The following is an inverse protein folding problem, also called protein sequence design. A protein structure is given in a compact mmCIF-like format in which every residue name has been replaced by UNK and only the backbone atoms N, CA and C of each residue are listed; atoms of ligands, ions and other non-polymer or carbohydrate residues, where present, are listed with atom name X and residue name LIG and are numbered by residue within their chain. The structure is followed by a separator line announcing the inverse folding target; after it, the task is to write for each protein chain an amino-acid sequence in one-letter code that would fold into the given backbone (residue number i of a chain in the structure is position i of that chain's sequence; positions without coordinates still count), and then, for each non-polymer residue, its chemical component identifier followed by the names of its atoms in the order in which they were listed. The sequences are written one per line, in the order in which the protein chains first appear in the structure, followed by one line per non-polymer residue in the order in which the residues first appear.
data_IF_435813240276
#
_entry.id   IF_435813240276
#
_cell.length_a   1.000
_cell.length_b   1.000
_cell.length_c   1.000
_cell.angle_alpha   90.00
_cell.angle_beta   90.00
_cell.angle_gamma   90.00
#
_symmetry.space_group_name_H-M   'P 1'
#
loop_
_entity.id
_entity.type
_entity.pdbx_description
1 polymer ?
#
# COMPACT_ATOMS: atom_id res chain seq x y z
N UNK A 1 15.27 6.79 12.69
CA UNK A 1 14.78 6.17 14.10
C UNK A 1 15.15 4.46 14.26
N UNK A 2 14.66 3.88 15.12
CA UNK A 2 14.48 2.25 15.58
C UNK A 2 13.83 1.97 15.48
N UNK A 3 13.85 0.56 14.91
CA UNK A 3 12.76 -0.39 14.90
C UNK A 3 11.89 -0.61 16.15
N UNK A 4 11.88 -0.87 17.24
CA UNK A 4 11.48 -0.62 18.71
C UNK A 4 10.16 0.52 18.96
N UNK A 5 10.93 1.85 18.78
CA UNK A 5 10.27 2.76 18.67
C UNK A 5 8.87 3.11 17.74
N UNK A 6 9.31 2.11 16.36
CA UNK A 6 8.51 2.07 15.54
C UNK A 6 7.16 0.99 15.60
N UNK A 7 7.68 0.06 16.75
CA UNK A 7 6.92 -0.55 16.93
C UNK A 7 5.65 -0.35 17.93
N UNK A 8 6.27 0.64 19.35
CA UNK A 8 5.32 0.87 19.89
C UNK A 8 4.99 2.08 19.37
N UNK A 9 5.32 3.25 18.91
CA UNK A 9 4.05 4.30 17.91
C UNK A 9 3.07 3.28 17.68
N UNK A 10 3.63 2.25 16.47
CA UNK A 10 2.57 1.97 16.24
C UNK A 10 2.40 0.15 15.87
N UNK A 11 1.82 -0.21 16.71
CA UNK A 11 1.47 -1.56 17.12
C UNK A 11 0.94 -2.57 16.07
N UNK A 12 0.07 -1.90 15.54
CA UNK A 12 -0.80 -2.17 14.47
C UNK A 12 -0.23 -1.49 13.10
N UNK A 13 -0.85 -2.40 12.25
CA UNK A 13 -0.52 -1.73 10.56
C UNK A 13 -1.87 -1.86 9.89
N UNK A 14 -2.47 -1.53 8.99
CA UNK A 14 -3.62 -1.34 8.13
C UNK A 14 -3.54 -1.82 6.73
N UNK A 15 -4.00 -2.54 6.13
CA UNK A 15 -3.77 -2.85 4.52
C UNK A 15 -5.53 -3.00 4.14
N UNK A 16 -5.65 -2.58 2.93
CA UNK A 16 -7.32 -2.68 2.68
C UNK A 16 -6.93 -2.86 1.32
N UNK A 17 -7.84 -4.56 1.11
CA UNK A 17 -8.00 -4.96 -0.08
C UNK A 17 -9.14 -5.08 -0.36
N UNK A 18 -9.34 -5.24 -1.86
CA UNK A 18 -10.97 -5.29 -2.72
C UNK A 18 -12.03 -6.27 -1.78
N UNK A 19 -12.77 -6.62 -1.41
CA UNK A 19 -13.44 -7.58 -0.89
C UNK A 19 -13.86 -8.89 -1.16
N UNK A 20 -13.31 -9.51 -0.61
CA UNK A 20 -13.09 -11.68 -1.07
C UNK A 20 -11.89 -11.72 -1.25
N UNK A 21 -10.66 -10.93 -1.28
CA UNK A 21 -9.30 -11.00 -1.94
C UNK A 21 -8.35 -11.44 -0.51
N UNK A 22 -9.13 -11.52 0.63
CA UNK A 22 -8.45 -12.10 2.06
C UNK A 22 -8.11 -13.78 1.59
N UNK A 23 -8.68 -14.80 1.11
CA UNK A 23 -8.27 -15.87 1.15
C UNK A 23 -7.31 -16.66 -0.04
N UNK A 24 -7.29 -15.26 -0.73
CA UNK A 24 -6.19 -15.39 -1.70
C UNK A 24 -4.78 -14.76 -1.33
N UNK A 25 -5.01 -13.89 -0.66
CA UNK A 25 -3.78 -13.23 0.31
C UNK A 25 -3.27 -14.01 1.31
N UNK A 26 -4.17 -14.79 2.03
CA UNK A 26 -4.07 -15.69 2.85
C UNK A 26 -3.17 -17.09 2.58
N UNK A 27 -3.46 -17.58 1.43
CA UNK A 27 -3.15 -18.78 0.75
C UNK A 27 -1.71 -18.23 -0.01
N UNK A 28 -1.50 -17.19 -0.91
CA UNK A 28 -0.23 -17.15 -1.67
C UNK A 28 0.38 -15.90 -1.39
N UNK A 29 0.25 -15.20 0.05
CA UNK A 29 0.57 -13.98 0.12
C UNK A 29 0.16 -13.00 0.05
N UNK A 30 0.63 -11.19 0.48
CA UNK A 30 0.15 -10.30 0.62
C UNK A 30 1.37 -9.95 -1.16
N UNK A 31 0.65 -10.09 -2.66
CA UNK A 31 1.46 -9.51 -3.35
C UNK A 31 1.45 -8.66 -4.51
N UNK A 32 2.76 -7.19 -4.48
CA UNK A 32 2.90 -5.85 -5.44
C UNK A 32 2.02 -6.25 -6.72
N UNK A 33 1.81 -5.42 -6.95
CA UNK A 33 1.09 -5.42 -8.89
C UNK A 33 1.64 -5.96 -9.74
N UNK A 34 3.54 -5.78 -9.48
CA UNK A 34 4.12 -6.32 -10.43
C UNK A 34 4.52 -7.91 -10.41
N UNK A 35 4.56 -8.37 -9.33
CA UNK A 35 4.32 -9.56 -9.46
C UNK A 35 3.07 -10.57 -9.75
N UNK A 36 1.53 -9.99 -9.26
CA UNK A 36 0.52 -10.18 -10.03
C UNK A 36 0.43 -10.44 -11.08
N UNK A 37 1.11 -9.17 -12.27
CA UNK A 37 1.16 -8.76 -13.51
C UNK A 37 1.76 -10.20 -14.21
N UNK A 38 2.62 -10.25 -14.00
CA UNK A 38 4.19 -11.29 -13.90
C UNK A 38 3.76 -12.51 -14.21
N UNK A 39 2.99 -12.92 -13.24
CA UNK A 39 2.56 -14.32 -12.83
C UNK A 39 1.08 -14.84 -13.82
N UNK A 40 0.90 -13.81 -14.36
CA UNK A 40 -0.49 -13.75 -15.12
C UNK A 40 -0.45 -14.14 -16.06
N UNK A 41 -1.60 -14.81 -17.04
CA UNK A 41 -1.60 -15.01 -18.67
C UNK A 41 -1.84 -14.08 -19.50
N UNK A 42 -1.83 -12.80 -18.99
CA UNK A 42 -1.61 -11.45 -19.94
C UNK A 42 -0.96 -11.56 -20.63
N UNK A 43 -1.16 -11.37 -22.14
CA UNK A 43 -0.23 -10.87 -23.02
C UNK A 43 0.64 -9.60 -22.53
N UNK A 44 1.54 -9.36 -23.60
CA UNK A 44 2.34 -8.14 -23.22
C UNK A 44 1.96 -6.96 -23.20
N UNK A 45 1.14 -6.60 -24.22
CA UNK A 45 0.13 -5.12 -24.31
C UNK A 45 -0.30 -4.94 -22.85
N UNK A 46 -1.03 -5.75 -22.37
CA UNK A 46 -1.89 -5.76 -21.48
C UNK A 46 -1.20 -5.57 -20.08
N UNK A 47 -0.08 -6.51 -20.16
CA UNK A 47 1.55 -5.79 -19.24
C UNK A 47 1.60 -4.63 -19.44
N UNK A 48 1.73 -4.21 -20.12
CA UNK A 48 2.24 -2.72 -19.99
C UNK A 48 1.03 -1.92 -19.98
N UNK A 49 0.06 -1.66 -20.29
CA UNK A 49 -0.95 -1.33 -19.79
C UNK A 49 -1.24 -0.79 -18.24
N UNK A 50 -1.13 -2.56 -17.66
CA UNK A 50 -0.74 -2.13 -16.45
C UNK A 50 0.51 -1.97 -15.39
N UNK A 51 1.37 -2.28 -16.08
CA UNK A 51 2.97 -1.70 -15.61
C UNK A 51 3.32 -0.62 -15.72
N UNK A 52 3.66 0.07 -16.84
CA UNK A 52 3.87 1.58 -17.68
C UNK A 52 3.04 2.16 -17.31
N UNK A 53 1.91 1.88 -17.29
CA UNK A 53 0.54 3.31 -17.59
C UNK A 53 0.19 3.74 -16.14
N UNK A 54 -0.68 4.99 -15.85
CA UNK A 54 -1.35 4.95 -14.62
C UNK A 54 -2.42 4.74 -15.10
N UNK A 55 -3.40 3.83 -13.87
CA UNK A 55 -4.51 3.06 -14.07
C UNK A 55 -5.41 4.00 -13.18
N UNK A 56 -5.76 4.61 -13.95
CA UNK A 56 -6.96 5.52 -14.02
C UNK A 56 -8.40 5.25 -12.87
N UNK A 57 -8.65 3.70 -12.70
CA UNK A 57 -9.37 2.71 -12.18
C UNK A 57 -8.74 1.51 -11.92
N UNK A 58 -9.35 1.18 -11.44
CA UNK A 58 -8.85 -0.46 -10.74
C UNK A 58 -9.14 -1.44 -12.09
N UNK A 59 -8.94 -2.62 -12.16
CA UNK A 59 -8.37 -3.69 -13.42
C UNK A 59 -8.45 -4.84 -12.58
N UNK A 60 -9.02 -5.68 -12.85
CA UNK A 60 -10.00 -7.12 -12.77
C UNK A 60 -9.19 -7.92 -13.90
N UNK A 61 -8.39 -8.81 -13.55
CA UNK A 61 -7.45 -10.04 -13.61
C UNK A 61 -7.92 -11.63 -13.62
N UNK A 62 -8.24 -12.25 -14.75
CA UNK A 62 -8.44 -13.66 -14.07
C UNK A 62 -7.29 -14.36 -13.90
N UNK A 63 -6.43 -14.28 -13.12
CA UNK A 63 -5.63 -15.34 -12.44
C UNK A 63 -5.29 -16.60 -12.78
N UNK A 64 -4.58 -17.11 -12.89
CA UNK A 64 -4.42 -18.68 -13.09
C UNK A 64 -4.39 -19.36 -11.73
N UNK A 65 -3.56 -18.46 -11.21
CA UNK A 65 -3.96 -19.74 -9.38
C UNK A 65 -4.41 -18.51 -8.11
N UNK A 66 -4.50 -17.14 -8.43
CA UNK A 66 -4.94 -16.19 -7.71
C UNK A 66 -6.41 -15.93 -7.88
N UNK A 67 -7.44 -16.25 -8.78
CA UNK A 67 -8.39 -16.23 -9.56
C UNK A 67 -8.63 -15.02 -9.65
N UNK A 68 -9.95 -14.45 -9.18
CA UNK A 68 -10.53 -12.97 -9.79
C UNK A 68 -9.69 -11.94 -8.77
N UNK A 69 -8.52 -11.40 -9.42
CA UNK A 69 -7.83 -10.14 -8.77
C UNK A 69 -8.14 -8.99 -9.28
N UNK A 70 -8.18 -7.93 -8.02
CA UNK A 70 -8.63 -6.70 -8.27
C UNK A 70 -6.67 -5.94 -7.85
N UNK A 71 -6.22 -5.49 -9.28
CA UNK A 71 -5.20 -4.29 -9.18
C UNK A 71 -6.45 -3.04 -9.24
N UNK A 72 -5.43 -2.62 -7.90
CA UNK A 72 -6.50 -1.02 -7.70
C UNK A 72 -5.54 -0.20 -8.48
N UNK A 73 -6.63 1.37 -8.85
CA UNK A 73 -5.97 2.45 -9.56
C UNK A 73 -5.10 2.93 -8.69
N UNK A 74 -4.47 4.11 -9.55
CA UNK A 74 -3.80 4.96 -9.54
C UNK A 74 -4.03 6.25 -9.66
N UNK A 75 -6.24 6.56 -9.58
CA UNK A 75 -6.55 7.31 -9.65
C UNK A 75 -6.34 9.20 -9.19
N UNK A 76 -5.71 8.64 -7.86
CA UNK A 76 -5.47 10.05 -6.91
C UNK A 76 -3.83 10.45 -7.91
N UNK A 77 -3.32 9.44 -8.32
CA UNK A 77 -2.04 9.93 -8.95
C UNK A 77 -2.07 10.80 -10.30
N UNK A 78 -2.45 11.79 -9.85
CA UNK A 78 -2.74 13.12 -11.51
C UNK A 78 -1.19 13.49 -11.84
N UNK A 79 -0.93 12.80 -13.15
CA UNK A 79 0.43 13.15 -13.57
C UNK A 79 0.96 14.15 -13.68
N UNK A 80 -0.07 15.58 -14.22
CA UNK A 80 0.47 16.85 -14.47
C UNK A 80 0.40 17.60 -12.97
N UNK A 81 0.07 17.14 -12.22
CA UNK A 81 0.84 17.10 -10.64
C UNK A 81 1.78 16.77 -10.65
N UNK A 82 2.19 15.42 -10.90
CA UNK A 82 2.79 14.44 -10.13
C UNK A 82 4.66 14.56 -10.73
N UNK A 83 4.71 15.08 -12.55
CA UNK A 83 5.79 14.80 -12.81
C UNK A 83 6.77 16.26 -12.42
N UNK A 84 6.08 17.36 -12.29
CA UNK A 84 6.87 18.63 -11.68
C UNK A 84 7.43 18.06 -10.26
N UNK A 85 7.08 16.86 -9.72
CA UNK A 85 7.45 16.82 -8.33
C UNK A 85 8.41 15.74 -7.99
N UNK A 86 8.28 14.84 -9.55
CA UNK A 86 9.68 13.80 -9.40
C UNK A 86 10.91 14.56 -9.25
N UNK A 87 12.38 14.10 -8.88
CA UNK A 87 13.38 14.36 -8.98
C UNK A 87 14.03 13.82 -9.46
N UNK A 88 13.99 12.39 -9.32
CA UNK A 88 15.08 11.44 -9.90
C UNK A 88 15.13 10.58 -10.59
N UNK A 89 13.54 10.25 -10.70
CA UNK A 89 12.85 9.03 -11.34
C UNK A 89 12.19 9.96 -12.79
N UNK A 90 11.52 9.17 -13.63
CA UNK A 90 10.32 9.49 -14.42
C UNK A 90 8.95 9.22 -13.93
N UNK A 91 7.90 9.42 -14.52
CA UNK A 91 6.90 9.07 -14.32
C UNK A 91 6.61 7.25 -14.46
N UNK A 92 7.42 6.42 -14.96
CA UNK A 92 7.91 5.27 -15.31
C UNK A 92 8.22 5.03 -14.31
N UNK A 93 9.58 5.62 -13.68
CA UNK A 93 10.09 5.06 -12.72
C UNK A 93 9.23 4.74 -11.40
N UNK A 94 8.60 6.00 -11.06
CA UNK A 94 7.69 6.33 -9.75
C UNK A 94 6.61 5.16 -10.24
N UNK A 95 5.95 4.49 -11.26
CA UNK A 95 5.05 3.39 -11.08
C UNK A 95 5.81 2.39 -10.43
N UNK A 96 6.71 1.89 -11.42
CA UNK A 96 7.54 0.95 -11.18
C UNK A 96 7.86 1.20 -9.49
N UNK A 97 8.36 1.84 -8.78
CA UNK A 97 8.46 2.06 -7.30
C UNK A 97 7.37 1.31 -6.75
N UNK A 98 5.94 1.91 -7.42
CA UNK A 98 4.76 1.69 -6.48
C UNK A 98 4.57 -0.03 -6.77
N UNK A 99 4.45 -0.36 -8.02
CA UNK A 99 4.33 -1.34 -8.56
C UNK A 99 5.32 -2.52 -7.63
N UNK A 100 6.03 -2.49 -7.28
CA UNK A 100 7.19 -3.33 -6.58
C UNK A 100 6.51 -3.71 -5.13
N UNK A 101 5.97 -2.85 -4.83
CA UNK A 101 5.49 -2.50 -3.48
C UNK A 101 4.39 -2.92 -2.81
N UNK A 102 3.76 -3.71 -1.72
CA UNK A 102 2.45 -3.56 -0.92
C UNK A 102 2.56 -2.32 0.30
N UNK A 103 1.32 -2.11 0.64
CA UNK A 103 1.41 -0.55 1.51
C UNK A 103 0.75 -1.06 2.59
N UNK A 104 0.84 -0.32 3.87
CA UNK A 104 0.33 -0.19 4.78
C UNK A 104 0.04 1.13 5.72
N UNK A 105 -1.11 1.59 6.08
CA UNK A 105 -1.45 2.31 6.90
C UNK A 105 -1.06 2.43 8.34
N UNK A 106 0.11 3.19 9.23
CA UNK A 106 0.64 3.45 9.88
C UNK A 106 -0.96 3.69 11.33
N UNK A 107 -2.12 4.59 10.95
CA UNK A 107 -2.83 5.67 11.93
C UNK A 107 -3.94 5.37 11.31
N UNK A 108 -5.20 4.47 12.23
CA UNK A 108 -6.42 4.47 11.67
C UNK A 108 -7.63 5.42 11.12
N UNK A 109 -6.26 6.52 11.13
CA UNK A 109 -7.63 7.89 10.75
C UNK A 109 -7.24 7.92 9.12
N UNK A 110 -5.97 6.96 8.84
CA UNK A 110 -5.39 7.71 7.32
C UNK A 110 -5.95 6.32 6.80
N UNK A 111 -6.37 4.98 7.51
CA UNK A 111 -7.34 4.28 6.72
C UNK A 111 -8.52 4.71 6.41
N UNK A 112 -9.13 5.44 7.69
CA UNK A 112 -10.65 5.44 7.63
C UNK A 112 -10.46 7.08 6.37
N UNK A 113 -9.77 7.34 6.09
CA UNK A 113 -9.61 8.75 5.01
C UNK A 113 -9.93 7.68 3.70
N UNK A 114 -8.75 6.75 3.75
CA UNK A 114 -9.18 5.68 2.47
C UNK A 114 -10.61 5.24 2.23
N UNK A 115 -11.05 4.64 3.13
CA UNK A 115 -12.23 4.04 3.24
C UNK A 115 -13.66 5.27 2.83
N UNK A 116 -13.53 6.39 3.04
CA UNK A 116 -14.57 6.88 3.03
C UNK A 116 -14.30 7.79 2.08
N UNK A 117 -13.39 7.68 0.69
CA UNK A 117 -12.66 8.27 -0.08
C UNK A 117 -13.65 8.15 -0.90
N UNK A 118 -14.33 9.24 -1.89
CA UNK A 118 -15.34 8.99 -2.82
C UNK A 118 -15.35 7.93 -4.16
N UNK A 119 -14.22 7.75 -4.04
CA UNK A 119 -13.51 6.68 -4.87
C UNK A 119 -13.92 5.01 -4.38
N UNK A 120 -14.04 4.65 -3.15
CA UNK A 120 -14.07 3.75 -2.44
C UNK A 120 -15.31 3.44 -1.11
N UNK A 121 -15.92 4.70 -1.27
CA UNK A 121 -16.76 4.52 0.24
C UNK A 121 -18.04 3.54 -0.43
N UNK A 122 -18.37 3.59 -1.27
CA UNK A 122 -19.51 2.98 -2.15
C UNK A 122 -18.89 1.83 -1.94
N UNK A 123 -17.63 1.28 -1.89
CA UNK A 123 -17.42 -0.25 -2.28
C UNK A 123 -16.50 -1.22 -1.02
N UNK A 124 -17.56 -2.29 -1.27
CA UNK A 124 -16.77 -3.34 0.25
C UNK A 124 -15.39 -3.91 0.12
N UNK A 125 -14.96 -3.20 1.13
CA UNK A 125 -13.54 -3.97 1.37
C UNK A 125 -13.09 -4.81 2.33
N UNK A 126 -12.15 -5.40 2.13
CA UNK A 126 -11.15 -6.71 3.40
C UNK A 126 -10.09 -5.50 4.19
N UNK A 127 -10.45 -4.96 5.40
CA UNK A 127 -9.10 -4.52 5.90
C UNK A 127 -8.07 -5.69 6.83
N UNK A 128 -7.38 -5.88 6.39
CA UNK A 128 -6.67 -6.55 7.15
C UNK A 128 -5.60 -5.50 8.16
N UNK A 129 -5.66 -6.10 9.89
CA UNK A 129 -4.76 -5.53 10.81
C UNK A 129 -3.74 -6.34 11.04
N UNK A 130 -2.87 -5.64 10.86
CA UNK A 130 -1.48 -6.35 10.91
C UNK A 130 -0.59 -6.20 12.52
N UNK A 131 -0.13 -7.46 12.77
CA UNK A 131 0.62 -6.88 14.10
C UNK A 131 2.38 -6.54 13.15
N UNK A 132 2.58 -5.42 14.06
CA UNK A 132 3.89 -4.27 13.49
C UNK A 132 5.13 -5.25 13.81
N UNK A 133 5.24 -6.16 14.72
CA UNK A 133 6.19 -6.12 15.35
C UNK A 133 7.12 -7.82 14.70
N UNK A 134 5.62 -8.77 14.51
CA UNK A 134 6.07 -9.57 13.79
C UNK A 134 6.23 -9.47 12.06
N UNK A 135 5.37 -8.66 11.46
CA UNK A 135 5.88 -8.57 9.91
C UNK A 135 7.34 -8.00 10.05
N UNK A 136 7.81 -7.04 10.95
CA UNK A 136 8.85 -6.72 10.84
C UNK A 136 10.05 -7.66 11.20
N UNK A 137 10.39 -7.94 12.24
CA UNK A 137 11.21 -9.81 12.24
C UNK A 137 10.88 -10.70 10.73
N UNK A 138 10.24 -10.29 9.75
CA UNK A 138 10.39 -11.27 9.08
C UNK A 138 10.70 -10.60 7.63
N UNK A 139 10.40 -9.05 7.93
CA UNK A 139 10.67 -8.31 6.44
C UNK A 139 11.35 -7.06 7.05
N UNK A 140 12.38 -6.71 7.90
CA UNK A 140 12.58 -5.55 8.25
C UNK A 140 13.51 -5.02 7.15
N UNK A 141 14.38 -5.90 6.35
CA UNK A 141 15.38 -5.60 5.05
C UNK A 141 14.23 -4.92 4.01
N UNK A 142 13.19 -5.22 3.83
CA UNK A 142 12.43 -4.87 2.57
C UNK A 142 11.59 -3.75 3.14
N UNK A 143 11.75 -3.36 4.17
CA UNK A 143 10.31 -2.38 4.86
C UNK A 143 11.23 -1.16 4.11
N UNK A 144 10.05 0.16 4.23
CA UNK A 144 10.53 1.39 3.23
C UNK A 144 9.37 2.26 4.31
N UNK A 145 9.82 3.31 4.91
CA UNK A 145 9.16 4.64 5.47
C UNK A 145 8.95 5.46 4.32
N UNK A 146 7.41 6.05 4.06
CA UNK A 146 7.18 6.84 3.58
C UNK A 146 6.39 7.94 4.22
N UNK A 147 7.13 9.68 4.40
CA UNK A 147 6.25 10.99 4.74
C UNK A 147 5.17 11.30 4.12
N UNK A 148 4.53 10.49 2.81
CA UNK A 148 3.05 10.79 2.03
C UNK A 148 2.89 9.51 1.46
N UNK A 149 1.38 9.95 1.12
CA UNK A 149 0.78 8.99 0.79
C UNK A 149 1.55 8.75 -0.92
N UNK A 150 2.48 7.94 -1.30
CA UNK A 150 2.87 7.77 -2.62
C UNK A 150 1.83 7.33 -3.69
N UNK A 151 0.85 6.88 -3.69
CA UNK A 151 -0.05 6.80 -4.47
C UNK A 151 -1.37 8.08 -4.32
N UNK A 152 -0.83 9.49 -4.50
CA UNK A 152 -1.52 10.15 -4.10
C UNK A 152 -0.67 11.33 -4.88
N UNK A 153 -1.32 12.60 -5.42
CA UNK A 153 -0.47 13.35 -6.65
C UNK A 153 -1.81 14.31 -6.32
N UNK A 154 -2.81 15.12 -6.06
CA UNK A 154 -4.33 15.24 -6.50
C UNK A 154 -3.90 17.19 -6.68
N UNK A 155 -2.70 17.82 -6.17
CA UNK A 155 -3.10 19.12 -6.34
C UNK A 155 -1.74 19.50 -6.68
N UNK A 156 -1.40 21.04 -7.36
CA UNK A 156 -0.07 21.32 -7.42
C UNK A 156 1.03 21.32 -6.62
N UNK A 157 0.66 21.48 -5.26
CA UNK A 157 0.97 21.45 -3.97
C UNK A 157 1.83 20.36 -3.57
N UNK A 158 1.43 19.00 -4.07
CA UNK A 158 1.86 17.92 -3.76
C UNK A 158 3.53 17.78 -3.80
N UNK A 159 4.06 16.83 -2.45
CA UNK A 159 5.14 17.10 -1.86
C UNK A 159 5.91 16.04 -3.05
N UNK A 160 7.44 17.00 -3.35
CA UNK A 160 8.14 16.57 -3.60
C UNK A 160 8.61 14.52 -3.84
N UNK A 161 8.69 13.70 -3.99
CA UNK A 161 9.22 12.46 -4.89
C UNK A 161 10.39 11.84 -5.67
N UNK A 162 10.37 10.69 -5.58
CA UNK A 162 11.67 10.22 -5.61
C UNK A 162 11.85 9.02 -4.98
N UNK A 163 13.64 8.22 -5.61
CA UNK A 163 14.24 7.51 -4.79
C UNK A 163 14.00 7.56 -3.54
N UNK A 164 14.51 8.64 -2.95
CA UNK A 164 14.75 8.79 -1.02
C UNK A 164 13.24 9.38 -0.87
N UNK A 165 11.89 9.01 -1.39
CA UNK A 165 10.74 8.61 -0.74
C UNK A 165 10.32 8.16 0.24
N UNK A 166 11.14 6.93 -0.29
CA UNK A 166 10.88 5.54 0.33
C UNK A 166 12.58 4.98 1.77
N UNK A 167 12.26 5.36 2.61
CA UNK A 167 13.59 5.21 3.52
C UNK A 167 13.73 3.91 4.64
N UNK A 168 14.90 3.14 4.68
CA UNK A 168 14.84 2.30 5.40
C UNK A 168 14.49 2.96 6.73
N UNK A 169 13.81 2.11 7.79
CA UNK A 169 13.66 2.31 9.29
C UNK A 169 14.69 3.33 9.94
N UNK A 170 16.10 2.77 9.51
CA UNK A 170 17.07 3.25 10.30
C UNK A 170 17.38 4.88 9.80
N UNK A 171 17.53 5.00 8.86
CA UNK A 171 17.74 6.13 8.37
C UNK A 171 16.44 7.53 7.76
N UNK A 172 14.96 6.76 8.43
CA UNK A 172 14.60 7.93 8.86
C UNK A 172 14.64 8.54 9.94
N UNK A 173 14.04 10.09 9.49
CA UNK A 173 14.50 10.98 10.65
C UNK A 173 12.68 11.56 10.54
N UNK A 174 12.56 10.93 11.82
CA UNK A 174 10.74 10.82 12.51
C UNK A 174 10.85 11.78 13.43
N UNK A 175 12.20 12.40 14.21
CA UNK A 175 11.89 13.65 14.68
C UNK A 175 11.69 14.91 14.39
N UNK A 176 12.64 15.17 13.34
CA UNK A 176 12.03 16.27 12.27
C UNK A 176 10.60 16.30 11.51
N UNK A 177 10.83 15.33 11.38
CA UNK A 177 9.06 15.04 10.44
C UNK A 177 8.17 15.29 11.50
N UNK A 178 8.14 14.60 12.61
CA UNK A 178 6.96 14.83 13.78
C UNK A 178 6.70 16.45 14.30
N UNK A 179 8.15 16.95 14.55
CA UNK A 179 8.26 17.76 14.45
C UNK A 179 7.69 19.44 13.22
N UNK A 180 7.85 18.88 12.20
CA UNK A 180 7.08 19.97 11.09
C UNK A 180 5.50 19.24 11.02
N UNK A 181 5.07 18.20 11.02
CA UNK A 181 3.74 17.95 10.02
C UNK A 181 3.07 17.05 11.46
N UNK A 182 3.41 17.02 12.64
CA UNK A 182 2.94 16.26 13.78
C UNK A 182 3.03 14.73 13.76
N UNK A 183 2.49 13.83 14.71
CA UNK A 183 2.71 12.51 15.01
C UNK A 183 2.34 11.70 13.99
N UNK A 184 0.91 12.23 13.74
CA UNK A 184 0.52 11.23 12.62
C UNK A 184 0.28 11.44 11.49
N UNK A 185 1.32 12.48 10.91
CA UNK A 185 1.76 12.74 9.64
C UNK A 185 3.25 12.99 9.54
N UNK A 186 4.10 12.58 10.58
CA UNK A 186 5.11 11.91 10.63
C UNK A 186 5.86 10.77 9.95
N UNK A 187 5.17 9.53 9.93
CA UNK A 187 4.90 8.44 9.05
C UNK A 187 3.80 8.02 8.58
N UNK A 188 3.56 8.31 6.72
CA UNK A 188 2.44 8.05 6.78
C UNK A 188 1.79 6.63 5.73
N UNK A 189 3.20 5.86 5.30
CA UNK A 189 2.60 4.57 4.55
C UNK A 189 3.81 3.97 4.93
N UNK A 190 3.96 2.41 5.60
CA UNK A 190 4.79 1.69 5.85
C UNK A 190 4.95 0.87 3.90
N UNK A 191 5.84 0.88 3.96
CA UNK A 191 5.66 -0.23 1.96
C UNK A 191 6.80 -1.49 2.40
N UNK A 192 6.44 -2.42 1.74
CA UNK A 192 7.24 -3.76 1.59
C UNK A 192 7.66 -4.15 0.39
N UNK A 193 8.94 -4.20 -0.27
CA UNK A 193 9.36 -4.29 -1.52
C UNK A 193 9.15 -6.39 -1.55
N UNK A 194 8.95 -5.90 -2.97
CA UNK A 194 8.55 -7.72 -3.14
C UNK A 194 7.35 -8.51 -2.13
N UNK A 195 6.60 -7.36 -1.70
CA UNK A 195 5.47 -7.95 -1.01
C UNK A 195 5.75 -8.81 0.29
N UNK A 196 4.76 -9.64 0.93
CA UNK A 196 4.97 -10.33 2.34
C UNK A 196 4.33 -11.69 1.98
N UNK A 197 5.35 -12.79 1.66
CA UNK A 197 4.83 -14.25 1.12
C UNK A 197 4.03 -14.74 2.55
N UNK A 198 4.10 -14.36 3.63
CA UNK A 198 3.91 -15.43 4.87
C UNK A 198 2.57 -14.25 5.66
N UNK A 199 2.09 -13.37 5.48
CA UNK A 199 1.13 -12.22 5.10
C UNK A 199 0.27 -12.75 6.94
N UNK A 200 0.15 -14.03 6.45
CA UNK A 200 -1.16 -14.95 7.17
C UNK A 200 -0.58 -15.14 8.76
N UNK A 201 0.83 -14.94 9.12
CA UNK A 201 1.35 -15.25 10.31
C UNK A 201 0.98 -14.31 11.09
N UNK A 202 1.17 -12.91 10.37
CA UNK A 202 1.08 -11.63 10.81
C UNK A 202 -0.55 -10.88 11.03
N UNK A 203 -1.33 -10.98 10.64
CA UNK A 203 -2.58 -10.38 10.30
C UNK A 203 -3.69 -11.04 11.76
N UNK A 204 -3.58 -10.56 12.52
CA UNK A 204 -4.66 -10.32 13.60
C UNK A 204 -5.95 -10.48 13.98
N UNK A 205 -6.51 -9.59 12.77
CA UNK A 205 -7.97 -9.72 12.37
C UNK A 205 -8.14 -9.59 10.68
N UNK A 206 -9.02 -9.90 10.16
CA UNK A 206 -9.70 -9.38 9.19
C UNK A 206 -10.92 -8.35 8.78
N UNK A 207 -11.31 -7.56 8.47
CA UNK A 207 -12.76 -6.59 8.83
C UNK A 207 -13.68 -6.41 7.51
N UNK A 208 -14.71 -6.88 7.18
CA UNK A 208 -15.10 -6.39 5.76
C UNK A 208 -15.54 -5.36 6.05
N UNK A 209 -15.14 -4.06 5.23
CA UNK A 209 -15.75 -2.83 5.61
C UNK A 209 -16.36 -2.06 4.59
N UNK A 210 -17.91 -1.58 4.61
CA UNK A 210 -18.34 -0.26 3.39
C UNK A 210 -17.68 0.94 4.05
N UNK A 211 -17.24 1.68 3.24
CA UNK A 211 -16.83 3.32 4.46
C UNK A 211 -16.61 2.64 5.89
N UNK A 212 -16.96 3.19 6.39
CA UNK A 212 -16.79 3.19 8.05
C UNK A 212 -17.28 2.12 8.62
N UNK A 213 -18.29 1.24 8.20
CA UNK A 213 -19.23 0.63 8.75
C UNK A 213 -18.65 -1.13 8.13
N UNK A 214 -18.81 -2.05 9.11
CA UNK A 214 -18.44 -3.04 9.52
C UNK A 214 -19.76 -4.32 9.67
N UNK A 215 -19.33 -4.84 7.98
CA UNK A 215 -20.43 -5.69 7.44
C UNK A 215 -20.18 -7.31 7.70
N UNK A 216 -18.78 -7.34 8.55
CA UNK A 216 -18.75 -8.64 8.94
C UNK A 216 -16.87 -8.69 9.36
N UNK A 217 -16.71 -10.06 10.05
CA UNK A 217 -15.07 -10.33 10.27
C UNK A 217 -15.00 -11.83 9.69
N UNK A 218 -13.76 -12.26 9.50
CA UNK A 218 -13.24 -13.82 9.20
C UNK A 218 -12.59 -14.36 9.71
N UNK A 219 -13.08 -15.29 10.38
CA UNK A 219 -12.27 -16.25 11.29
C UNK A 219 -10.78 -16.89 10.92
N UNK A 220 -10.06 -16.41 11.53
CA UNK A 220 -8.52 -16.54 11.71
C UNK A 220 -8.31 -17.79 12.08
N UNK A 221 -8.54 -19.10 10.89
CA UNK A 221 -8.13 -20.48 11.93
C UNK A 221 -6.92 -20.60 10.55
#
# INVERSE_FOLDING_TARGET
MDLEHLIELHPQLFHMAEAGSWPAIAQHGLLPTRTIVESSDLNEEERSELLDQRRATSVHILHPQLGDVVVRDQGPLNLTHLEPKLIDVSVQGWLDILNERVFFWLHPDKLAGLLTARRYRDSVQDVLTVDTRSLLESAVQRVRLSPINSGAALYPTATPRGSNTFLPIADYDYAARRRARGPVNAIVELAVTGGVPDIADHVVSVRRMQGLEELGEYSLR
#
